data_IF_574698478979
#
_entry.id   IF_574698478979
#
_cell.length_a   1.000
_cell.length_b   1.000
_cell.length_c   1.000
_cell.angle_alpha   90.00
_cell.angle_beta   90.00
_cell.angle_gamma   90.00
#
_symmetry.space_group_name_H-M   'P 1'
#
loop_
_entity.id
_entity.type
_entity.pdbx_description
1 polymer ?
#
# COMPACT_ATOMS: atom_id res chain seq x y z
N UNK A 1 6.20 -14.85 -6.61
CA UNK A 1 4.34 -14.57 -6.53
C UNK A 1 4.17 -16.09 -6.21
N UNK A 2 3.35 -15.89 -4.86
CA UNK A 2 2.20 -16.75 -4.16
C UNK A 2 1.04 -17.21 -5.14
N UNK A 3 0.37 -17.78 -6.49
CA UNK A 3 -0.31 -18.44 -6.39
C UNK A 3 -1.27 -19.02 -5.91
N UNK A 4 -0.86 -19.47 -4.54
CA UNK A 4 -2.15 -19.74 -3.33
C UNK A 4 -2.09 -18.55 -2.77
N UNK A 5 -1.88 -17.47 -3.04
CA UNK A 5 -2.73 -16.62 -2.26
C UNK A 5 -3.58 -16.21 -2.20
N UNK A 6 -4.80 -15.77 -0.98
CA UNK A 6 -5.76 -15.61 -1.45
C UNK A 6 -6.18 -14.40 -1.99
N UNK A 7 -5.09 -13.32 -2.01
CA UNK A 7 -5.37 -12.57 -2.24
C UNK A 7 -5.01 -11.80 -3.84
N UNK A 8 -5.59 -11.64 -4.60
CA UNK A 8 -5.12 -11.01 -6.20
C UNK A 8 -5.01 -10.06 -6.29
N UNK A 9 -4.16 -9.70 -7.07
CA UNK A 9 -2.96 -8.64 -7.89
C UNK A 9 -4.53 -7.27 -8.25
N UNK A 10 -4.81 -7.19 -8.71
CA UNK A 10 -6.26 -6.05 -8.81
C UNK A 10 -6.86 -5.83 -7.36
N UNK A 11 -7.13 -6.51 -6.28
CA UNK A 11 -7.07 -6.43 -4.67
C UNK A 11 -6.59 -5.63 -4.12
N UNK A 12 -4.69 -5.52 -4.75
CA UNK A 12 -3.50 -5.15 -3.87
C UNK A 12 -3.97 -3.41 -4.81
N UNK A 13 -3.83 -3.19 -6.19
CA UNK A 13 -4.18 -2.21 -6.98
C UNK A 13 -5.17 -1.04 -6.51
N UNK A 14 -6.49 -1.90 -6.03
CA UNK A 14 -7.62 -1.44 -5.39
C UNK A 14 -7.41 -0.54 -3.70
N UNK A 15 -6.61 -0.85 -3.26
CA UNK A 15 -6.06 -0.75 -1.57
C UNK A 15 -4.91 0.91 -1.82
N UNK A 16 -4.50 0.14 -3.07
CA UNK A 16 -3.35 1.29 -3.65
C UNK A 16 -3.67 2.96 -4.07
N UNK A 17 -4.62 2.46 -4.75
CA UNK A 17 -6.05 3.84 -4.86
C UNK A 17 -6.41 4.59 -3.74
N UNK A 18 -6.76 3.85 -3.00
CA UNK A 18 -7.73 4.68 -1.74
C UNK A 18 -6.71 5.14 -1.45
N UNK A 19 -4.84 4.79 -0.91
CA UNK A 19 -3.96 5.39 -0.53
C UNK A 19 -3.26 6.71 -1.58
N UNK A 20 -3.60 6.56 -2.35
CA UNK A 20 -2.75 7.83 -3.32
C UNK A 20 -3.03 9.43 -4.03
N UNK A 21 -3.82 9.59 -2.98
CA UNK A 21 -3.66 10.90 -3.54
C UNK A 21 -1.89 11.52 -3.46
N UNK A 22 -1.11 10.79 -3.88
CA UNK A 22 -0.13 11.43 -3.82
C UNK A 22 0.39 10.84 -5.55
N UNK A 23 1.25 11.99 -6.22
CA UNK A 23 1.11 11.79 -7.92
C UNK A 23 2.22 10.48 -7.80
N UNK A 24 3.30 10.09 -7.16
CA UNK A 24 4.14 8.58 -7.29
C UNK A 24 3.28 7.53 -7.86
N UNK A 25 2.27 7.65 -6.97
CA UNK A 25 1.53 5.87 -7.17
C UNK A 25 0.47 5.64 -8.66
N UNK A 26 0.26 6.67 -9.30
CA UNK A 26 0.15 6.29 -10.85
C UNK A 26 0.90 5.58 -11.11
N UNK A 27 2.04 5.72 -11.17
CA UNK A 27 3.35 5.21 -12.09
C UNK A 27 3.56 3.88 -11.14
N UNK A 28 3.45 3.71 -9.95
CA UNK A 28 3.26 2.23 -8.97
C UNK A 28 2.17 1.18 -9.80
N UNK A 29 1.16 1.72 -9.74
CA UNK A 29 -0.11 1.06 -10.73
C UNK A 29 0.51 1.02 -11.49
N UNK A 30 0.86 1.32 -12.59
CA UNK A 30 1.64 1.02 -14.38
C UNK A 30 2.53 -0.10 -14.02
N UNK A 31 3.75 0.42 -13.42
CA UNK A 31 4.59 -0.49 -12.93
C UNK A 31 4.03 -1.71 -12.47
N UNK A 32 2.91 -2.29 -11.56
CA UNK A 32 2.54 -3.42 -10.58
C UNK A 32 1.58 -3.76 -11.87
N UNK A 33 0.92 -3.28 -12.78
CA UNK A 33 0.20 -3.77 -14.07
C UNK A 33 0.63 -4.32 -14.90
N UNK A 34 2.25 -3.64 -15.26
CA UNK A 34 2.93 -4.04 -16.58
C UNK A 34 4.19 -5.22 -16.47
N UNK A 35 4.56 -5.46 -15.38
CA UNK A 35 5.80 -6.46 -14.91
C UNK A 35 5.65 -7.33 -13.66
N UNK A 36 4.36 -7.54 -13.17
CA UNK A 36 4.30 -8.15 -12.43
C UNK A 36 3.92 -9.82 -13.08
N UNK A 37 4.71 -10.84 -12.52
CA UNK A 37 4.49 -12.20 -12.90
C UNK A 37 3.05 -13.05 -12.25
N UNK A 38 2.39 -13.57 -12.62
CA UNK A 38 1.29 -14.28 -12.11
C UNK A 38 1.71 -14.57 -10.53
N UNK A 39 0.42 -14.71 -9.84
CA UNK A 39 0.24 -15.09 -8.42
C UNK A 39 0.03 -13.71 -7.17
N UNK A 40 0.17 -13.34 -6.08
CA UNK A 40 0.43 -12.77 -5.08
C UNK A 40 1.95 -12.03 -4.94
N UNK A 41 1.76 -10.22 -5.03
CA UNK A 41 3.25 -9.97 -4.12
C UNK A 41 3.85 -9.98 -2.88
N UNK A 42 4.21 -11.55 -2.36
CA UNK A 42 4.72 -11.03 -0.79
C UNK A 42 5.64 -10.14 -0.62
N UNK A 43 6.74 -9.79 -1.56
CA UNK A 43 7.17 -8.60 -1.44
C UNK A 43 7.58 -7.51 -2.53
N UNK A 44 7.44 -6.81 -1.88
CA UNK A 44 7.66 -5.45 -3.63
C UNK A 44 8.53 -4.51 -2.88
N UNK A 45 9.31 -4.04 -3.74
CA UNK A 45 10.21 -2.94 -4.07
C UNK A 45 9.95 -1.82 -4.75
N UNK A 46 9.66 -0.68 -4.16
CA UNK A 46 9.25 0.35 -4.76
C UNK A 46 10.31 1.52 -4.57
N UNK A 47 10.45 2.22 -6.04
CA UNK A 47 11.33 3.66 -5.84
C UNK A 47 10.66 4.48 -5.62
N UNK A 48 10.80 5.21 -4.63
CA UNK A 48 10.11 6.79 -4.22
C UNK A 48 10.93 7.51 -4.58
N UNK A 49 11.92 8.24 -4.80
CA UNK A 49 12.97 8.89 -5.15
C UNK A 49 14.20 8.13 -5.62
N UNK A 50 14.64 8.82 -6.19
CA UNK A 50 16.15 8.29 -7.22
C UNK A 50 17.27 7.81 -6.56
N UNK A 51 17.24 8.22 -4.78
CA UNK A 51 17.87 7.56 -4.10
C UNK A 51 16.93 6.63 -2.53
N UNK A 52 15.99 6.77 -2.98
CA UNK A 52 14.81 6.06 -1.86
C UNK A 52 14.06 4.80 -2.37
N UNK A 53 14.72 3.78 -1.59
CA UNK A 53 13.57 2.65 -2.34
C UNK A 53 12.13 2.00 -1.09
N UNK A 54 11.15 2.10 -0.98
CA UNK A 54 9.82 1.28 -0.07
C UNK A 54 10.58 -0.08 -0.75
N UNK A 55 10.34 -0.84 0.55
CA UNK A 55 10.69 -2.20 0.87
C UNK A 55 9.55 -2.91 1.57
N UNK A 56 8.38 -3.57 0.64
CA UNK A 56 7.24 -4.06 1.72
C UNK A 56 7.38 -5.25 1.81
N UNK A 57 7.11 -6.27 2.71
CA UNK A 57 7.32 -8.11 3.02
C UNK A 57 5.83 -7.87 3.59
N UNK A 58 5.05 -9.26 3.03
CA UNK A 58 4.45 -9.70 3.86
C UNK A 58 4.30 -10.78 4.38
N UNK A 59 5.12 -10.78 5.82
CA UNK A 59 5.54 -11.73 6.51
C UNK A 59 4.37 -12.21 7.52
N UNK A 60 2.89 -12.44 7.57
CA UNK A 60 1.87 -12.58 8.15
C UNK A 60 0.68 -11.92 7.95
N UNK A 61 -0.33 -13.31 7.15
CA UNK A 61 -1.75 -12.69 6.70
C UNK A 61 -2.40 -13.22 7.26
N UNK A 62 -3.88 -12.96 7.78
CA UNK A 62 -4.94 -13.85 8.69
C UNK A 62 -6.15 -12.81 7.94
N UNK A 63 -7.40 -13.60 7.14
CA UNK A 63 -8.29 -13.43 6.95
C UNK A 63 -8.86 -12.90 8.69
N UNK A 64 -9.10 -11.40 8.39
CA UNK A 64 -10.17 -11.59 10.18
C UNK A 64 -11.28 -10.81 9.63
N UNK A 65 -12.33 -11.24 10.06
CA UNK A 65 -13.85 -10.55 10.19
C UNK A 65 -14.42 -9.68 11.57
N UNK A 66 -13.31 -9.53 12.02
CA UNK A 66 -13.66 -9.25 13.55
C UNK A 66 -12.24 -7.80 14.14
N UNK A 67 -12.18 -7.29 12.86
CA UNK A 67 -11.35 -6.04 13.14
C UNK A 67 -11.97 -4.62 13.63
N UNK A 68 -11.80 -4.39 15.00
CA UNK A 68 -12.19 -3.03 15.33
C UNK A 68 -12.07 -1.80 14.82
N UNK A 69 -13.31 -1.20 14.25
CA UNK A 69 -13.83 -0.12 13.36
C UNK A 69 -12.59 0.86 14.20
N UNK A 70 -12.79 0.88 15.85
CA UNK A 70 -11.68 2.07 15.81
C UNK A 70 -10.13 2.21 15.34
N UNK A 71 -9.78 1.24 14.52
CA UNK A 71 -8.44 1.42 14.01
C UNK A 71 -8.54 1.98 12.64
N UNK A 72 -9.80 2.45 12.51
CA UNK A 72 -9.96 3.02 10.66
C UNK A 72 -10.74 4.42 10.92
N UNK A 73 -10.20 5.13 12.49
CA UNK A 73 -11.07 6.15 12.76
C UNK A 73 -9.78 6.88 13.07
N UNK A 74 -9.86 8.25 12.94
CA UNK A 74 -8.84 9.32 13.68
C UNK A 74 -9.51 9.20 14.99
N UNK A 75 -8.48 9.39 15.69
CA UNK A 75 -8.02 9.74 17.44
C UNK A 75 -9.00 10.93 17.63
N UNK A 76 -9.92 11.26 18.23
CA UNK A 76 -10.08 12.80 18.65
C UNK A 76 -9.04 13.69 19.25
N UNK A 77 -8.09 13.01 19.93
CA UNK A 77 -6.91 14.06 20.24
C UNK A 77 -6.15 14.03 19.49
N UNK A 78 -6.16 13.48 18.08
CA UNK A 78 -5.19 13.90 17.06
C UNK A 78 -5.45 15.36 16.58
N UNK A 79 -4.31 16.06 16.29
CA UNK A 79 -4.29 17.67 16.10
C UNK A 79 -2.94 17.79 14.45
N UNK A 80 -3.76 18.12 13.28
CA UNK A 80 -3.26 18.27 11.96
C UNK A 80 -2.29 19.16 12.55
N UNK A 81 -0.98 18.99 12.64
CA UNK A 81 0.04 20.47 11.81
C UNK A 81 -0.05 20.33 10.50
N UNK A 82 -0.18 21.74 10.21
CA UNK A 82 -0.74 21.86 8.69
C UNK A 82 1.11 22.51 8.44
N UNK A 83 2.22 22.57 9.00
CA UNK A 83 3.56 22.63 8.36
C UNK A 83 4.22 21.42 8.80
N UNK A 84 3.59 20.27 9.03
CA UNK A 84 4.52 19.07 9.58
C UNK A 84 5.33 18.48 8.31
N UNK A 85 5.08 18.91 6.92
CA UNK A 85 5.19 18.25 6.18
C UNK A 85 5.17 19.65 4.80
N UNK A 86 6.05 20.56 4.66
CA UNK A 86 5.99 21.98 4.10
C UNK A 86 6.41 21.60 2.43
N UNK A 87 7.20 20.79 2.33
CA UNK A 87 7.65 20.31 0.84
C UNK A 87 7.34 19.54 0.48
N UNK A 88 5.85 18.70 1.19
CA UNK A 88 4.94 17.75 0.34
C UNK A 88 3.84 18.47 -0.15
#
# INVERSE_FOLDING_TARGET
MSDDFPLSVEMLLNVLEVIAPFKHFAKLREFVAMKLPKGFPVKIDIPILPTVTAKITFQKFDFRDNIPEKLFVIPDDYVEDPLRFPDL
#
